data_IF_752895848665
#
_entry.id   IF_752895848665
#
_cell.length_a   1.000
_cell.length_b   1.000
_cell.length_c   1.000
_cell.angle_alpha   90.00
_cell.angle_beta   90.00
_cell.angle_gamma   90.00
#
_symmetry.space_group_name_H-M   'P 1'
#
loop_
_entity.id
_entity.type
_entity.pdbx_description
1 polymer ?
#
# COMPACT_ATOMS: atom_id res chain seq x y z
N UNK A 1 4.78 0.43 17.55
CA UNK A 1 4.62 -0.28 16.14
C UNK A 1 6.09 -0.23 16.06
N UNK A 2 6.25 -1.09 15.27
CA UNK A 2 7.81 -1.51 15.22
C UNK A 2 8.14 -0.40 14.29
N UNK A 3 9.76 0.50 14.30
CA UNK A 3 9.90 1.41 13.47
C UNK A 3 9.91 1.07 12.09
N UNK A 4 10.55 -0.54 11.93
CA UNK A 4 10.87 -0.84 10.62
C UNK A 4 9.99 -1.00 10.20
N UNK A 5 7.98 -1.44 10.88
CA UNK A 5 7.01 -1.76 9.69
C UNK A 5 6.56 -0.15 9.27
N UNK A 6 6.63 0.93 10.16
CA UNK A 6 6.16 2.25 10.11
C UNK A 6 7.23 2.36 8.65
N UNK A 7 8.38 2.71 8.49
CA UNK A 7 8.97 2.69 7.44
C UNK A 7 8.95 2.26 6.17
N UNK A 8 8.45 0.86 6.33
CA UNK A 8 8.09 -0.09 4.90
C UNK A 8 6.73 0.48 4.83
N UNK A 9 5.91 0.95 5.66
CA UNK A 9 4.43 1.38 5.14
C UNK A 9 4.79 2.82 4.40
N UNK A 10 5.63 3.56 4.85
CA UNK A 10 5.65 4.74 4.14
C UNK A 10 6.48 5.01 3.22
N UNK A 11 7.11 4.04 2.89
CA UNK A 11 7.65 3.76 1.26
C UNK A 11 6.59 2.97 0.41
N UNK A 12 5.93 2.41 1.09
CA UNK A 12 4.60 1.88 0.00
C UNK A 12 3.61 3.16 -0.37
N UNK A 13 3.58 3.95 0.58
CA UNK A 13 2.70 5.24 0.19
C UNK A 13 3.21 5.88 -0.44
N UNK A 14 4.58 6.07 -0.62
CA UNK A 14 5.35 6.99 -1.21
C UNK A 14 5.53 6.90 -2.85
N UNK A 15 5.55 4.86 -3.06
CA UNK A 15 6.05 4.65 -4.06
C UNK A 15 4.38 4.73 -5.00
N UNK A 16 3.15 4.23 -3.93
CA UNK A 16 1.86 4.55 -3.98
C UNK A 16 1.42 6.19 -5.02
N UNK A 17 1.96 6.98 -4.44
CA UNK A 17 1.89 8.43 -4.55
C UNK A 17 2.23 8.45 -5.88
N UNK A 18 3.62 8.04 -6.04
CA UNK A 18 4.68 8.32 -7.46
C UNK A 18 3.85 7.45 -8.86
N UNK A 19 3.44 6.15 -8.33
CA UNK A 19 2.49 5.62 -9.26
C UNK A 19 1.22 6.34 -9.71
N UNK A 20 0.51 7.11 -8.79
CA UNK A 20 -0.55 7.31 -9.12
C UNK A 20 -0.31 9.03 -9.64
N UNK A 21 0.90 9.51 -9.20
CA UNK A 21 1.29 10.52 -10.33
C UNK A 21 1.62 10.43 -12.01
N UNK A 22 2.33 9.40 -11.79
CA UNK A 22 2.85 8.78 -13.25
C UNK A 22 1.34 8.67 -13.94
N UNK A 23 1.23 7.83 -13.59
CA UNK A 23 -0.27 7.21 -13.98
C UNK A 23 -1.19 8.01 -14.47
N UNK A 24 -1.18 9.03 -13.80
CA UNK A 24 -2.35 10.00 -13.94
C UNK A 24 -1.72 11.10 -15.26
N UNK A 25 -0.22 11.31 -15.13
CA UNK A 25 0.76 11.89 -16.96
C UNK A 25 0.53 11.28 -17.78
N UNK A 26 1.01 9.77 -17.62
CA UNK A 26 0.47 9.02 -18.44
C UNK A 26 -0.84 9.01 -19.52
N UNK A 27 -2.05 9.62 -18.67
CA UNK A 27 -3.49 9.18 -19.02
C UNK A 27 -3.46 10.80 -19.78
N UNK A 28 -3.27 12.01 -19.08
CA UNK A 28 -3.01 12.96 -19.61
C UNK A 28 -2.21 13.65 -21.04
N UNK A 29 -0.81 13.04 -21.17
CA UNK A 29 0.10 13.73 -22.15
C UNK A 29 0.86 12.76 -22.65
N UNK A 30 0.60 11.10 -22.02
CA UNK A 30 0.86 9.96 -22.91
C UNK A 30 0.63 9.41 -24.28
N UNK A 31 -0.74 10.35 -24.75
CA UNK A 31 -1.58 9.67 -25.72
C UNK A 31 -1.12 10.56 -27.07
N UNK A 32 -0.06 11.63 -26.58
CA UNK A 32 0.41 12.58 -28.25
C UNK A 32 1.98 11.89 -28.45
N UNK A 33 2.41 10.93 -27.47
CA UNK A 33 3.65 10.08 -27.45
C UNK A 33 3.75 8.34 -28.02
N UNK A 34 2.57 7.84 -27.17
CA UNK A 34 2.57 6.64 -27.56
C UNK A 34 0.61 6.19 -27.31
N UNK A 35 0.55 6.25 -28.56
CA UNK A 35 -0.68 5.96 -29.03
C UNK A 35 -2.08 5.81 -28.09
N UNK A 36 -3.18 6.40 -27.71
CA UNK A 36 -3.99 6.38 -27.00
C UNK A 36 -4.17 4.93 -26.31
N UNK A 37 -4.28 3.77 -26.80
CA UNK A 37 -4.52 2.69 -26.22
C UNK A 37 -3.39 2.30 -25.70
N UNK A 38 -2.35 2.24 -25.86
CA UNK A 38 -1.05 2.12 -24.90
C UNK A 38 -0.90 2.81 -23.79
N UNK A 39 -1.54 4.25 -23.92
CA UNK A 39 -1.31 5.16 -23.07
C UNK A 39 -2.36 4.74 -21.94
N UNK A 40 -3.50 4.52 -22.16
CA UNK A 40 -4.77 4.12 -21.67
C UNK A 40 -4.37 2.34 -20.82
N UNK A 41 -3.61 1.67 -21.36
CA UNK A 41 -2.99 0.76 -21.32
C UNK A 41 -2.10 1.00 -19.66
N UNK A 42 -1.25 1.70 -20.05
CA UNK A 42 0.23 1.77 -18.86
C UNK A 42 -0.48 2.94 -17.87
N UNK A 43 -1.25 3.35 -17.74
CA UNK A 43 -2.05 4.13 -17.20
C UNK A 43 -2.49 3.63 -16.00
N UNK A 44 -3.85 2.50 -16.45
CA UNK A 44 -4.18 2.09 -15.67
C UNK A 44 -3.77 0.75 -14.97
N UNK A 45 -2.29 0.54 -15.49
CA UNK A 45 -1.22 -0.15 -15.05
C UNK A 45 -0.82 0.61 -13.58
N UNK A 46 -0.34 2.13 -13.54
CA UNK A 46 0.64 2.63 -12.85
C UNK A 46 -0.57 2.91 -11.99
N UNK A 47 -1.68 3.25 -11.96
CA UNK A 47 -3.19 3.55 -10.95
C UNK A 47 -3.11 2.28 -10.51
N UNK A 48 -3.18 0.58 -11.06
CA UNK A 48 -3.36 -0.54 -10.59
C UNK A 48 -2.18 -0.58 -9.51
N UNK A 49 -1.12 -0.73 -9.28
CA UNK A 49 -0.03 -0.26 -8.40
C UNK A 49 -0.22 0.70 -7.33
N UNK A 50 -0.68 1.87 -7.91
CA UNK A 50 -0.67 2.80 -6.86
C UNK A 50 -1.95 2.10 -5.97
N UNK A 51 -2.93 1.68 -6.19
CA UNK A 51 -4.13 1.26 -5.72
C UNK A 51 -3.56 -0.24 -4.58
N UNK A 52 -2.76 -0.88 -4.97
CA UNK A 52 -2.36 -2.21 -4.36
C UNK A 52 -1.25 -1.14 -3.45
N UNK A 53 -0.49 -0.23 -3.77
CA UNK A 53 0.61 0.41 -3.09
C UNK A 53 0.10 0.75 -1.59
N UNK A 54 -0.95 1.72 -1.79
CA UNK A 54 -1.89 2.14 -0.58
C UNK A 54 -2.61 0.82 0.40
N UNK A 55 -3.22 0.30 -0.34
CA UNK A 55 -3.55 -0.83 0.44
C UNK A 55 -2.92 -1.83 1.25
N UNK A 56 -1.69 -2.49 0.92
CA UNK A 56 -0.64 -3.31 1.92
C UNK A 56 -0.34 -2.15 3.03
N UNK A 57 0.07 -1.17 3.44
CA UNK A 57 0.00 -0.35 4.46
C UNK A 57 -1.26 -0.59 5.76
N UNK A 58 -2.52 -0.95 4.79
CA UNK A 58 -3.51 -0.70 5.62
C UNK A 58 -4.23 -2.44 5.85
N UNK A 59 -3.51 -3.10 5.02
CA UNK A 59 -3.33 -4.84 5.69
C UNK A 59 -2.80 -5.27 6.64
N UNK A 60 -0.79 -4.04 6.17
CA UNK A 60 -0.14 -4.66 7.57
C UNK A 60 -0.64 -4.13 8.58
N UNK A 61 -1.38 -2.49 9.02
CA UNK A 61 -1.56 -1.86 10.13
C UNK A 61 -2.53 -3.25 10.73
N UNK A 62 -3.36 -3.95 10.01
CA UNK A 62 -4.39 -4.66 10.66
C UNK A 62 -3.98 -5.69 11.41
N UNK A 63 -2.97 -6.52 10.57
CA UNK A 63 -2.59 -7.81 11.01
C UNK A 63 -1.96 -7.36 12.28
N UNK A 64 -0.53 -6.24 12.34
CA UNK A 64 0.07 -5.96 13.44
C UNK A 64 -1.15 -5.78 14.74
N UNK A 65 -1.60 -5.41 14.30
CA UNK A 65 -2.78 -4.76 15.53
C UNK A 65 -3.51 -6.34 16.23
N UNK A 66 -3.57 -6.86 15.40
CA UNK A 66 -4.67 -8.63 15.69
C UNK A 66 -3.49 -9.65 16.25
N UNK A 67 -2.18 -9.74 15.95
CA UNK A 67 -1.25 -10.17 16.54
C UNK A 67 -0.94 -9.41 17.58
N UNK A 68 -0.64 -7.89 18.21
CA UNK A 68 -0.81 -7.38 19.26
C UNK A 68 -2.01 -7.98 19.92
N UNK A 69 -2.61 -8.24 19.96
CA UNK A 69 -4.17 -8.56 20.71
C UNK A 69 -4.11 -10.26 20.64
N UNK A 70 -3.18 -10.66 20.21
CA UNK A 70 -3.50 -12.32 20.19
C UNK A 70 -1.76 -12.22 21.44
N UNK A 71 -1.41 -11.89 21.27
CA UNK A 71 0.11 -11.92 22.18
C UNK A 71 -0.64 -11.63 23.31
N UNK A 72 -1.01 -9.98 23.82
CA UNK A 72 -1.78 -9.56 24.93
C UNK A 72 -2.70 -10.96 25.27
N UNK A 73 -3.99 -11.27 25.47
CA UNK A 73 -4.70 -12.65 25.09
C UNK A 73 -4.01 -14.09 25.70
N UNK A 74 -2.92 -14.15 24.81
CA UNK A 74 -1.81 -15.09 25.20
C UNK A 74 -1.45 -14.92 27.11
N UNK A 75 -0.45 -13.79 26.86
CA UNK A 75 -0.08 -13.36 27.92
C UNK A 75 -0.49 -13.55 29.56
N UNK A 76 -1.81 -13.52 29.12
CA UNK A 76 -2.82 -13.63 30.99
C UNK A 76 -2.64 -14.80 31.41
N UNK A 77 -1.73 -15.71 31.64
CA UNK A 77 -1.94 -17.12 32.19
C UNK A 77 -2.84 -16.59 34.15
N UNK A 78 -3.90 -17.14 33.85
CA UNK A 78 -4.55 -17.89 35.00
C UNK A 78 -3.80 -17.56 36.06
N UNK A 79 -4.06 -16.32 36.76
CA UNK A 79 -3.79 -15.81 38.61
C UNK A 79 -5.33 -16.32 38.93
N UNK A 80 -5.88 -17.40 38.82
CA UNK A 80 -6.92 -17.84 39.93
C UNK A 80 -6.54 -19.35 40.22
N UNK A 81 -5.36 -19.44 40.76
CA UNK A 81 -4.97 -20.23 42.05
C UNK A 81 -5.51 -20.04 43.59
#
# INVERSE_FOLDING_TARGET
>A
MDERLKKRMLAFYFAGAVNLILGLYVLTAGAVHMGETTALLIGLFFLGFAAVDFYFPRAMKKKWLEDQARLKAAGQPDRAN
#
